data_IF_669114986253
#
_entry.id   IF_669114986253
#
_cell.length_a   1.000
_cell.length_b   1.000
_cell.length_c   1.000
_cell.angle_alpha   90.00
_cell.angle_beta   90.00
_cell.angle_gamma   90.00
#
_symmetry.space_group_name_H-M   'P 1'
#
loop_
_entity.id
_entity.type
_entity.pdbx_description
1 polymer ?
#
# COMPACT_ATOMS: atom_id res chain seq x y z
N UNK A 1 3.37 0.62 1.51
CA UNK A 1 3.09 -0.54 0.47
C UNK A 1 1.99 -1.23 1.76
N UNK A 2 1.14 -1.45 1.09
CA UNK A 2 -0.14 -2.09 1.86
C UNK A 2 0.01 -3.71 2.60
N UNK A 3 1.55 -4.11 2.70
CA UNK A 3 1.66 -5.69 2.41
C UNK A 3 1.83 -5.99 4.18
N UNK A 4 2.21 -5.04 5.37
CA UNK A 4 2.18 -5.71 6.56
C UNK A 4 0.92 -6.03 7.33
N UNK A 5 -0.27 -4.80 7.46
CA UNK A 5 -1.33 -4.90 8.21
C UNK A 5 -2.53 -5.67 7.41
N UNK A 6 -2.01 -6.01 6.07
CA UNK A 6 -3.41 -7.32 5.36
C UNK A 6 -2.89 -8.56 5.61
N UNK A 7 -1.57 -9.02 5.73
CA UNK A 7 -1.30 -10.29 6.17
C UNK A 7 -1.69 -10.84 7.41
N UNK A 8 -2.12 -9.99 8.42
CA UNK A 8 -2.34 -10.23 10.08
C UNK A 8 -3.67 -10.03 9.76
N UNK A 9 -4.55 -9.37 8.91
CA UNK A 9 -6.01 -8.97 9.18
C UNK A 9 -6.26 -7.78 9.57
N UNK A 10 -5.90 -6.59 9.24
CA UNK A 10 -5.88 -5.50 9.56
C UNK A 10 -7.59 -5.14 9.86
N UNK A 11 -8.15 -4.28 10.18
CA UNK A 11 -9.05 -3.97 10.67
C UNK A 11 -9.25 -2.31 9.38
N UNK A 12 -10.48 -3.19 8.68
CA UNK A 12 -10.24 -1.66 7.34
C UNK A 12 -10.42 0.07 7.76
N UNK A 13 -10.99 0.20 9.00
CA UNK A 13 -10.75 1.15 8.95
C UNK A 13 -9.78 2.03 9.78
N UNK A 14 -8.60 0.80 9.95
CA UNK A 14 -7.11 0.81 10.32
C UNK A 14 -6.13 1.44 8.85
N UNK A 15 -6.86 0.68 8.30
CA UNK A 15 -6.36 1.03 6.58
C UNK A 15 -6.99 1.84 6.10
N UNK A 16 -7.80 2.63 6.06
CA UNK A 16 -8.50 3.89 5.55
C UNK A 16 -7.65 5.11 6.33
N UNK A 17 -7.14 5.34 7.75
CA UNK A 17 -6.85 6.17 8.14
C UNK A 17 -5.06 5.63 7.83
N UNK A 18 -4.34 4.57 7.97
CA UNK A 18 -3.29 4.44 7.49
C UNK A 18 -2.70 5.02 6.16
N UNK A 19 -3.64 4.79 5.28
CA UNK A 19 -3.48 5.20 3.81
C UNK A 19 -4.01 6.68 3.34
N UNK A 20 -4.63 7.62 4.58
CA UNK A 20 -5.03 9.03 4.67
C UNK A 20 -6.37 8.88 3.34
N UNK A 21 -6.99 8.23 3.73
CA UNK A 21 -8.62 7.59 2.81
C UNK A 21 -9.63 7.91 3.68
N UNK A 22 -11.10 8.51 3.17
CA UNK A 22 -11.71 8.52 3.96
C UNK A 22 -12.40 7.21 4.13
N UNK A 23 -13.31 6.64 4.71
CA UNK A 23 -14.19 5.53 4.70
C UNK A 23 -14.66 4.99 3.53
N UNK A 24 -15.17 5.26 2.88
CA UNK A 24 -16.12 5.25 1.57
C UNK A 24 -14.71 4.66 0.81
N UNK A 25 -14.35 5.98 0.48
CA UNK A 25 -12.74 5.66 -1.05
C UNK A 25 -12.19 4.09 -0.74
N UNK A 26 -11.90 3.93 0.80
CA UNK A 26 -11.18 2.74 1.32
C UNK A 26 -11.91 1.42 1.00
N UNK A 27 -13.26 1.36 1.70
CA UNK A 27 -14.64 0.62 1.26
C UNK A 27 -14.42 0.48 -0.03
N UNK A 28 -14.86 1.07 -1.28
CA UNK A 28 -14.63 0.82 -2.52
C UNK A 28 -13.86 0.69 -3.10
N UNK A 29 -12.39 0.73 -2.54
CA UNK A 29 -10.94 0.33 -3.11
C UNK A 29 -10.92 -1.27 -2.67
N UNK A 30 -11.16 -1.29 -1.07
CA UNK A 30 -10.98 -2.88 -0.68
C UNK A 30 -12.18 -3.72 -1.38
N UNK A 31 -13.14 -3.33 -1.85
CA UNK A 31 -13.99 -4.31 -2.45
C UNK A 31 -14.07 -4.32 -3.86
N UNK A 32 -12.75 -3.41 -4.81
CA UNK A 32 -12.64 -3.94 -5.84
C UNK A 32 -11.37 -4.69 -5.48
N UNK A 33 -10.51 -4.75 -4.87
CA UNK A 33 -9.34 -5.70 -4.64
C UNK A 33 -10.35 -7.43 -4.23
N UNK A 34 -11.21 -7.45 -3.54
CA UNK A 34 -11.98 -8.57 -3.40
C UNK A 34 -12.73 -9.17 -4.51
N UNK A 35 -13.60 -8.14 -5.51
CA UNK A 35 -13.64 -8.39 -6.04
C UNK A 35 -12.85 -9.08 -7.31
N UNK A 36 -12.28 -8.41 -7.46
CA UNK A 36 -11.02 -9.22 -8.20
C UNK A 36 -10.01 -10.17 -7.22
N UNK A 37 -10.49 -10.40 -6.69
CA UNK A 37 -9.66 -11.87 -5.65
C UNK A 37 -8.56 -11.73 -4.99
N UNK A 38 -8.00 -10.43 -5.02
CA UNK A 38 -6.87 -10.46 -4.14
C UNK A 38 -6.93 -10.07 -2.50
N UNK A 39 -7.70 -9.80 -2.18
CA UNK A 39 -8.07 -9.90 -0.81
C UNK A 39 -9.45 -10.10 -0.22
N UNK A 40 -9.49 -11.04 0.93
CA UNK A 40 -10.97 -11.08 0.98
C UNK A 40 -11.70 -10.24 2.68
N UNK A 41 -12.85 -10.08 2.78
CA UNK A 41 -13.31 -9.51 4.64
C UNK A 41 -13.88 -10.43 5.00
N UNK A 42 -13.50 -10.40 6.32
CA UNK A 42 -14.42 -11.33 7.37
C UNK A 42 -14.85 -10.51 8.36
N UNK A 43 -15.93 -10.69 9.06
CA UNK A 43 -16.19 -9.88 9.91
C UNK A 43 -15.89 -9.59 11.05
N UNK A 44 -15.11 -8.64 11.76
CA UNK A 44 -14.33 -9.10 13.09
C UNK A 44 -15.08 -9.22 14.47
N UNK A 45 -14.48 -10.59 14.91
CA UNK A 45 -14.99 -11.67 15.80
C UNK A 45 -15.28 -10.80 17.08
N UNK A 46 -14.52 -9.30 17.45
CA UNK A 46 -14.92 -8.51 18.75
C UNK A 46 -15.93 -7.59 18.40
N UNK A 47 -15.91 -7.17 17.05
CA UNK A 47 -17.08 -6.01 16.60
C UNK A 47 -17.61 -6.73 15.20
N UNK A 48 -19.07 -6.66 15.74
CA UNK A 48 -19.61 -7.25 14.36
C UNK A 48 -19.83 -6.11 13.20
N UNK A 49 -19.69 -5.00 13.52
CA UNK A 49 -19.70 -3.35 12.65
C UNK A 49 -18.43 -3.90 11.81
N UNK A 50 -17.66 -4.15 12.03
CA UNK A 50 -16.06 -4.35 11.63
C UNK A 50 -15.65 -5.08 10.75
N UNK A 51 -14.71 -4.65 9.63
CA UNK A 51 -14.25 -6.14 9.28
C UNK A 51 -13.06 -5.30 8.65
N UNK A 52 -12.19 -7.04 9.33
CA UNK A 52 -11.02 -7.31 8.55
C UNK A 52 -10.58 -8.42 7.27
N UNK A 53 -9.32 -7.29 7.03
CA UNK A 53 -8.95 -7.33 5.67
C UNK A 53 -8.08 -8.46 5.56
N UNK A 54 -8.03 -9.22 4.89
CA UNK A 54 -6.79 -10.59 4.36
C UNK A 54 -6.73 -10.25 3.35
N UNK A 55 -5.06 -10.73 2.65
CA UNK A 55 -4.38 -10.96 1.84
C UNK A 55 -5.05 -12.61 1.02
N UNK A 56 -5.03 -13.02 -0.13
CA UNK A 56 -5.80 -13.83 -0.52
C UNK A 56 -4.05 -14.87 -1.57
N UNK A 57 -4.04 -15.48 -1.35
CA UNK A 57 -2.90 -16.16 -2.22
C UNK A 57 -2.57 -15.71 -3.58
N UNK A 58 -3.80 -15.29 -4.32
CA UNK A 58 -3.29 -14.34 -5.54
C UNK A 58 -2.95 -13.12 -5.34
N UNK A 59 -3.44 -12.37 -4.19
CA UNK A 59 -2.83 -10.78 -3.50
C UNK A 59 -1.29 -10.92 -3.51
N UNK A 60 -0.84 -12.23 -2.93
CA UNK A 60 0.38 -12.36 -2.25
C UNK A 60 1.17 -12.79 -3.18
N UNK A 61 0.65 -13.53 -4.26
CA UNK A 61 1.68 -13.78 -5.67
C UNK A 61 1.52 -12.02 -6.86
N UNK A 62 0.84 -11.68 -6.99
CA UNK A 62 0.56 -10.19 -7.13
C UNK A 62 1.50 -9.46 -6.63
N UNK A 63 1.40 -9.16 -5.43
CA UNK A 63 2.79 -8.35 -4.67
C UNK A 63 3.94 -8.66 -4.91
N UNK A 64 4.13 -10.05 -4.52
CA UNK A 64 5.71 -10.27 -5.51
C UNK A 64 6.48 -10.12 -6.66
N UNK A 65 5.30 -10.01 -7.77
CA UNK A 65 5.32 -9.73 -9.03
C UNK A 65 6.01 -7.73 -9.10
N UNK A 66 4.92 -6.99 -8.12
CA UNK A 66 4.82 -5.99 -8.06
C UNK A 66 6.11 -5.44 -7.82
N UNK A 67 6.36 -6.01 -6.43
CA UNK A 67 7.57 -5.99 -6.06
C UNK A 67 9.07 -6.45 -7.07
N UNK A 68 8.92 -7.85 -7.95
CA UNK A 68 10.28 -7.46 -9.16
C UNK A 68 9.82 -6.30 -10.19
N UNK A 69 8.90 -6.04 -10.53
CA UNK A 69 8.76 -5.14 -11.36
C UNK A 69 9.03 -3.74 -10.91
N UNK A 70 9.13 -3.16 -9.62
CA UNK A 70 9.52 -2.33 -9.06
C UNK A 70 11.25 -2.43 -8.85
N UNK A 71 11.70 -3.51 -8.20
CA UNK A 71 13.49 -3.33 -8.53
C UNK A 71 14.03 -3.46 -9.52
N UNK A 72 12.90 -3.67 -10.43
CA UNK A 72 13.85 -3.35 -12.50
C UNK A 72 13.57 -2.25 -12.69
N UNK A 73 12.17 -1.68 -12.37
CA UNK A 73 12.18 -0.25 -12.85
C UNK A 73 13.40 0.53 -11.86
N UNK A 74 13.50 0.57 -10.68
CA UNK A 74 14.89 1.69 -9.78
C UNK A 74 16.07 0.91 -10.34
N UNK A 75 16.70 -0.08 -10.96
CA UNK A 75 17.51 -0.34 -11.75
C UNK A 75 17.56 0.40 -13.31
N UNK A 76 16.44 0.53 -13.79
CA UNK A 76 16.48 1.41 -15.05
C UNK A 76 16.57 2.76 -14.89
N UNK A 77 15.68 3.55 -14.06
CA UNK A 77 15.22 4.89 -13.63
C UNK A 77 16.86 5.28 -12.93
N UNK A 78 17.23 4.94 -12.18
CA UNK A 78 18.82 4.94 -11.75
C UNK A 78 20.12 3.72 -12.22
N UNK A 79 20.14 3.64 -13.31
CA UNK A 79 20.65 3.37 -14.15
C UNK A 79 22.29 3.99 -14.99
N UNK A 80 23.23 3.76 -14.40
CA UNK A 80 24.23 4.98 -14.40
C UNK A 80 24.46 5.81 -13.12
N UNK A 81 23.99 5.87 -12.33
CA UNK A 81 24.04 6.65 -11.13
C UNK A 81 24.55 6.02 -10.28
N UNK A 82 25.86 7.21 -9.26
CA UNK A 82 26.63 6.37 -7.92
C UNK A 82 25.75 6.36 -6.94
N UNK A 83 26.26 5.52 -5.87
CA UNK A 83 25.57 5.24 -4.77
C UNK A 83 25.50 6.34 -3.48
N UNK A 84 25.88 7.56 -4.29
CA UNK A 84 25.98 8.86 -3.55
C UNK A 84 24.84 9.57 -4.39
N UNK A 85 24.76 9.61 -5.55
CA UNK A 85 23.78 9.83 -6.50
C UNK A 85 22.32 9.30 -6.14
N UNK A 86 22.32 8.40 -5.49
CA UNK A 86 20.59 7.42 -5.52
C UNK A 86 20.60 7.85 -3.90
N UNK A 87 20.91 8.02 -3.20
CA UNK A 87 21.27 8.41 -2.20
C UNK A 87 20.77 10.29 -1.89
N UNK A 88 21.08 10.94 -2.83
CA UNK A 88 20.54 12.42 -2.91
C UNK A 88 19.34 12.39 -3.81
N UNK A 89 19.01 11.67 -4.59
CA UNK A 89 17.93 11.57 -4.99
C UNK A 89 16.86 10.87 -4.19
N UNK A 90 17.19 9.81 -3.58
CA UNK A 90 15.80 9.89 -2.68
C UNK A 90 15.77 10.97 -1.28
N UNK A 91 16.57 11.57 -0.83
CA UNK A 91 16.49 12.43 -0.45
C UNK A 91 15.74 13.69 -1.01
N UNK A 92 15.94 13.81 -2.24
CA UNK A 92 15.26 15.11 -3.01
C UNK A 92 13.21 14.54 -3.23
N UNK A 93 13.11 12.91 -3.38
CA UNK A 93 11.78 13.12 -3.43
C UNK A 93 11.26 12.57 -2.04
N UNK A 94 11.97 12.48 -1.07
CA UNK A 94 11.47 12.73 0.22
C UNK A 94 11.18 13.62 0.50
N UNK A 95 11.87 15.07 0.06
CA UNK A 95 11.92 16.56 0.88
C UNK A 95 10.57 17.08 -0.07
N UNK A 96 10.51 16.54 -1.44
CA UNK A 96 9.62 17.51 -2.42
C UNK A 96 8.21 16.50 -1.69
N UNK A 97 7.96 15.01 -1.14
CA UNK A 97 6.87 14.80 -0.64
C UNK A 97 6.42 15.61 0.25
N UNK A 98 7.39 15.78 1.30
CA UNK A 98 7.24 16.15 2.23
C UNK A 98 6.23 17.97 2.34
N UNK A 99 7.11 18.55 1.12
CA UNK A 99 6.20 19.85 0.78
C UNK A 99 4.61 19.80 0.22
N UNK A 100 4.07 18.36 -0.61
CA UNK A 100 3.23 18.58 -1.35
C UNK A 100 1.93 17.78 0.24
N UNK A 101 2.55 17.07 1.21
CA UNK A 101 1.90 16.63 2.47
C UNK A 101 0.86 17.81 3.13
N UNK A 102 1.96 19.12 3.00
CA UNK A 102 1.24 20.40 3.53
C UNK A 102 0.42 20.72 2.46
N UNK A 103 -0.01 20.03 1.54
CA UNK A 103 -1.25 21.05 1.05
C UNK A 103 -2.75 20.40 1.12
N UNK A 104 -2.63 19.44 1.90
CA UNK A 104 -3.98 18.58 2.17
C UNK A 104 -4.41 19.04 4.15
N UNK A 105 -3.47 19.54 4.72
CA UNK A 105 -3.35 20.10 5.94
C UNK A 105 -4.37 21.14 6.13
#
# INVERSE_FOLDING_TARGET
MMSLMVKEGGRQEDLARKYKMDKATAAWAIKKLEDAGYVCRQQDPEDKRAYRVFVTEKGRSMEEKMMEIALKWDSIVLSGFSKEEKQLQAAFLERMGQNVSGIFE
#
